data_IF_357419833024
#
_entry.id   IF_357419833024
#
_cell.length_a   1.000
_cell.length_b   1.000
_cell.length_c   1.000
_cell.angle_alpha   90.00
_cell.angle_beta   90.00
_cell.angle_gamma   90.00
#
_symmetry.space_group_name_H-M   'P 1'
#
loop_
_entity.id
_entity.type
_entity.pdbx_description
1 polymer ?
#
# COMPACT_ATOMS: atom_id res chain seq x y z
N UNK A 1 -22.14 13.77 -20.91
CA UNK A 1 -20.88 13.18 -20.65
C UNK A 1 -21.21 11.00 -20.20
N UNK A 2 -20.22 10.21 -21.13
CA UNK A 2 -20.83 9.28 -20.99
C UNK A 2 -20.62 8.56 -18.94
N UNK A 3 -21.63 8.28 -18.43
CA UNK A 3 -21.58 7.85 -16.91
C UNK A 3 -20.59 6.14 -17.00
N UNK A 4 -19.70 6.41 -16.37
CA UNK A 4 -18.56 4.97 -15.91
C UNK A 4 -19.73 3.76 -15.51
N UNK A 5 -19.59 2.62 -16.02
CA UNK A 5 -20.35 1.58 -15.65
C UNK A 5 -19.61 0.91 -14.65
N UNK A 6 -20.15 0.05 -14.18
CA UNK A 6 -19.80 -1.09 -13.19
C UNK A 6 -19.30 -1.86 -14.07
N UNK A 7 -18.50 -2.97 -13.78
CA UNK A 7 -18.11 -4.28 -14.95
C UNK A 7 -18.98 -4.93 -14.52
N UNK A 8 -19.90 -5.96 -15.51
CA UNK A 8 -20.80 -7.19 -15.45
C UNK A 8 -20.28 -7.99 -15.23
N UNK A 9 -20.75 -8.75 -14.50
CA UNK A 9 -20.27 -10.32 -14.38
C UNK A 9 -19.15 -9.94 -13.20
N UNK A 10 -18.62 -9.41 -12.63
CA UNK A 10 -17.43 -9.00 -11.64
C UNK A 10 -18.97 -9.05 -10.39
N UNK A 11 -19.04 -10.13 -9.48
CA UNK A 11 -19.23 -9.91 -8.08
C UNK A 11 -18.21 -10.18 -6.56
N UNK A 12 -18.05 -8.49 -6.96
CA UNK A 12 -17.28 -8.30 -5.67
C UNK A 12 -17.93 -7.92 -4.04
N UNK A 13 -17.79 -8.83 -3.11
CA UNK A 13 -18.92 -7.86 -1.88
C UNK A 13 -18.46 -6.88 -1.22
N UNK A 14 -19.43 -6.09 -0.93
CA UNK A 14 -19.04 -4.94 -0.26
C UNK A 14 -18.11 -4.70 0.66
N UNK A 15 -17.18 -4.12 1.16
CA UNK A 15 -15.62 -3.90 1.89
C UNK A 15 -16.59 -3.59 2.78
N UNK A 16 -16.18 -3.89 4.53
CA UNK A 16 -17.15 -3.83 5.93
C UNK A 16 -15.53 -3.34 6.61
N UNK A 17 -14.57 -3.40 6.31
CA UNK A 17 -13.33 -3.01 7.15
C UNK A 17 -13.34 -1.80 7.17
N UNK A 18 -13.01 -1.35 8.77
CA UNK A 18 -12.63 0.18 8.47
C UNK A 18 -10.90 0.19 8.83
N UNK A 19 -10.90 1.02 7.70
CA UNK A 19 -8.79 1.06 8.01
C UNK A 19 -8.25 1.28 8.70
N UNK A 20 -8.55 2.18 9.78
CA UNK A 20 -7.81 2.58 11.11
C UNK A 20 -8.10 1.77 12.34
N UNK A 21 -8.43 0.25 11.79
CA UNK A 21 -8.65 -1.13 12.52
C UNK A 21 -7.50 -1.79 11.53
N UNK A 22 -8.09 -2.04 10.89
CA UNK A 22 -7.31 -3.26 9.33
C UNK A 22 -6.08 -3.22 9.20
N UNK A 23 -5.79 -1.58 9.27
CA UNK A 23 -3.86 -1.63 8.77
C UNK A 23 -3.58 -1.63 10.07
N UNK A 24 -3.59 -1.05 11.32
CA UNK A 24 -2.58 -1.42 12.12
C UNK A 24 -2.57 -2.97 12.79
N UNK A 25 -3.90 -3.64 12.40
CA UNK A 25 -4.49 -4.80 12.51
C UNK A 25 -3.43 -5.75 11.65
N UNK A 26 -3.09 -5.14 10.55
CA UNK A 26 -2.46 -5.83 9.69
C UNK A 26 -0.71 -5.71 9.89
N UNK A 27 -0.52 -4.58 10.17
CA UNK A 27 1.12 -3.90 10.66
C UNK A 27 1.18 -4.07 11.53
N UNK A 28 1.15 -4.78 12.39
CA UNK A 28 1.39 -4.53 13.65
C UNK A 28 2.57 -3.69 14.44
N UNK A 29 4.04 -4.19 13.83
CA UNK A 29 5.57 -3.78 13.90
C UNK A 29 6.08 -2.94 12.95
N UNK A 30 5.22 -1.14 12.39
CA UNK A 30 5.54 -0.78 11.11
C UNK A 30 7.15 -0.61 11.65
N UNK A 31 7.46 0.06 12.51
CA UNK A 31 9.31 0.02 13.19
C UNK A 31 9.98 -0.92 12.83
N UNK A 32 9.77 -2.20 12.01
CA UNK A 32 9.99 -3.47 11.75
C UNK A 32 10.63 -3.01 10.38
N UNK A 33 9.85 -2.44 9.47
CA UNK A 33 10.26 -2.34 7.96
C UNK A 33 10.98 -0.81 7.70
N UNK A 34 11.27 -0.84 6.48
CA UNK A 34 11.91 0.15 5.91
C UNK A 34 10.72 0.68 5.11
N UNK A 35 9.35 1.69 5.26
CA UNK A 35 8.45 1.78 4.64
C UNK A 35 8.34 3.01 3.52
N UNK A 36 8.14 2.93 2.19
CA UNK A 36 7.80 3.75 1.50
C UNK A 36 6.02 3.44 1.52
N UNK A 37 5.68 5.03 1.79
CA UNK A 37 4.05 5.08 1.84
C UNK A 37 3.75 5.73 1.05
N UNK A 38 2.64 5.32 0.11
CA UNK A 38 1.77 6.48 -0.79
C UNK A 38 1.24 7.84 -0.13
N UNK A 39 0.33 8.43 -1.03
CA UNK A 39 -0.24 9.08 -0.75
C UNK A 39 -1.09 9.22 0.53
N UNK A 40 -2.00 10.48 1.16
CA UNK A 40 -3.02 10.37 1.52
C UNK A 40 -3.40 9.74 2.96
N UNK A 41 -4.18 8.39 3.01
CA UNK A 41 -4.54 7.91 4.17
C UNK A 41 -3.62 6.89 4.14
N UNK A 42 -2.71 6.27 3.49
CA UNK A 42 -1.93 5.13 3.79
C UNK A 42 -0.47 5.91 4.33
N UNK A 43 -0.19 6.91 4.24
CA UNK A 43 0.95 7.30 4.82
C UNK A 43 0.06 8.03 5.98
N UNK A 44 -0.91 8.25 6.07
CA UNK A 44 -1.43 9.08 7.76
C UNK A 44 -1.65 8.29 8.67
N UNK A 45 -2.13 7.31 8.14
CA UNK A 45 -1.85 5.67 9.18
C UNK A 45 -0.83 5.20 9.65
N UNK A 46 0.80 5.16 8.75
CA UNK A 46 1.95 4.62 8.61
C UNK A 46 2.46 5.51 9.83
N UNK A 47 2.36 6.95 9.32
CA UNK A 47 2.53 8.12 10.13
C UNK A 47 2.28 8.35 11.75
N UNK A 48 1.02 8.14 11.91
CA UNK A 48 0.14 7.66 12.75
C UNK A 48 0.74 6.64 13.58
N UNK A 49 0.64 5.70 12.92
CA UNK A 49 1.19 4.31 13.93
C UNK A 49 3.01 4.25 14.39
N UNK A 50 3.79 5.19 13.70
CA UNK A 50 4.96 5.16 13.93
C UNK A 50 5.29 6.60 14.49
N UNK A 51 4.59 7.63 15.28
CA UNK A 51 5.02 9.00 15.14
C UNK A 51 5.57 9.88 14.55
N UNK A 52 5.41 9.67 13.26
CA UNK A 52 6.10 10.20 12.29
C UNK A 52 7.21 9.63 12.07
N UNK A 53 7.37 8.48 12.41
CA UNK A 53 9.08 8.29 12.31
C UNK A 53 9.73 8.10 11.26
N UNK A 54 11.20 7.85 11.44
CA UNK A 54 12.87 8.10 10.43
C UNK A 54 12.50 6.78 9.86
N UNK A 55 11.79 5.39 10.10
CA UNK A 55 11.55 4.41 8.80
C UNK A 55 10.80 4.79 7.69
N UNK A 56 9.90 5.33 7.80
CA UNK A 56 8.40 5.69 6.96
C UNK A 56 8.60 7.48 6.15
N UNK A 57 8.74 6.48 4.59
CA UNK A 57 8.99 7.31 3.84
C UNK A 57 8.02 7.67 3.22
N UNK A 58 6.90 8.83 2.76
CA UNK A 58 5.87 9.42 2.99
C UNK A 58 5.45 10.05 1.63
N UNK A 59 5.14 9.61 0.36
CA UNK A 59 4.90 10.33 -0.79
C UNK A 59 4.29 11.46 -0.80
N UNK A 60 4.21 12.60 -0.41
CA UNK A 60 3.25 13.64 -0.07
C UNK A 60 2.18 13.94 -1.24
N UNK A 61 2.62 13.75 -2.52
CA UNK A 61 1.94 13.78 -3.78
C UNK A 61 1.79 12.99 -4.89
N UNK A 62 3.07 11.95 -5.41
CA UNK A 62 3.60 11.25 -6.28
C UNK A 62 2.73 9.92 -6.11
N UNK A 63 1.60 10.35 -7.23
CA UNK A 63 0.80 9.36 -7.10
C UNK A 63 1.38 7.87 -8.45
N UNK A 64 1.33 6.54 -7.84
CA UNK A 64 1.99 5.46 -8.16
C UNK A 64 3.42 5.61 -8.40
N UNK A 65 3.96 6.36 -7.78
CA UNK A 65 5.75 6.02 -7.55
C UNK A 65 6.60 5.05 -6.11
N UNK A 66 4.97 4.97 -5.41
CA UNK A 66 5.29 4.40 -3.79
C UNK A 66 5.93 2.81 -4.31
N UNK A 67 4.91 2.11 -5.01
CA UNK A 67 5.46 0.72 -5.66
C UNK A 67 7.06 0.49 -6.25
N UNK A 68 7.70 1.62 -7.07
CA UNK A 68 8.70 1.13 -8.09
C UNK A 68 9.49 2.05 -6.77
N UNK A 69 9.36 2.89 -6.18
CA UNK A 69 10.69 3.32 -4.88
C UNK A 69 10.95 2.10 -4.07
N UNK A 70 9.76 1.40 -3.73
CA UNK A 70 9.83 0.28 -3.06
C UNK A 70 10.82 -0.77 -3.41
N UNK A 71 10.66 -0.67 -4.51
CA UNK A 71 11.21 -1.89 -5.04
C UNK A 71 12.68 -1.75 -5.31
N UNK A 72 13.14 0.13 -5.81
CA UNK A 72 14.40 0.41 -5.20
C UNK A 72 15.01 0.48 -4.57
N UNK A 73 14.63 0.72 -3.13
CA UNK A 73 14.67 0.27 -1.77
C UNK A 73 15.10 -1.08 -1.50
N UNK A 74 14.17 -2.48 -1.60
CA UNK A 74 14.40 -3.61 -1.56
C UNK A 74 15.62 -3.67 -2.25
N UNK A 75 15.89 -3.77 -3.61
CA UNK A 75 17.17 -4.02 -3.96
C UNK A 75 18.17 -3.50 -3.36
N UNK A 76 18.47 -2.15 -3.00
CA UNK A 76 19.27 -1.42 -2.68
C UNK A 76 19.51 -1.50 -1.00
N UNK A 77 18.86 -2.28 -0.10
CA UNK A 77 18.81 -2.84 1.13
C UNK A 77 18.29 -4.54 1.14
N UNK A 78 19.13 -5.41 0.26
CA UNK A 78 18.74 -6.44 0.22
C UNK A 78 18.68 -7.47 2.10
N UNK A 79 19.26 -6.87 3.52
CA UNK A 79 19.14 -7.68 4.53
C UNK A 79 17.81 -6.61 5.34
N UNK A 80 17.35 -5.69 4.83
CA UNK A 80 16.38 -4.97 5.28
C UNK A 80 14.99 -5.45 5.10
N UNK A 81 13.79 -5.70 5.29
CA UNK A 81 12.38 -5.76 5.38
C UNK A 81 11.70 -4.57 4.80
N UNK A 82 11.43 -4.61 3.42
CA UNK A 82 10.97 -3.41 2.60
C UNK A 82 9.32 -3.36 2.40
N UNK A 83 8.05 -2.98 3.07
CA UNK A 83 7.07 -2.44 2.92
C UNK A 83 6.43 -1.23 2.45
N UNK A 84 5.91 -1.59 0.69
CA UNK A 84 5.36 -0.70 0.15
C UNK A 84 3.91 -0.39 0.35
N UNK A 85 3.37 0.44 0.97
CA UNK A 85 1.93 1.16 0.97
C UNK A 85 1.67 1.80 -0.14
N UNK A 86 0.06 1.37 -0.63
CA UNK A 86 -0.12 2.28 -1.29
C UNK A 86 -1.92 2.39 -1.23
N UNK A 87 -2.71 3.23 -1.50
CA UNK A 87 -3.48 3.21 -2.48
C UNK A 87 -4.06 2.32 -4.07
N UNK A 88 -5.38 2.18 -4.00
CA UNK A 88 -5.98 1.61 -5.02
C UNK A 88 -5.65 2.38 -5.98
N UNK A 89 -6.43 3.97 -5.86
CA UNK A 89 -6.29 4.56 -7.43
C UNK A 89 -4.86 5.15 -7.51
N UNK A 90 -4.13 5.37 -6.78
CA UNK A 90 -2.63 5.28 -6.49
C UNK A 90 -1.81 4.75 -7.26
N UNK A 91 -2.34 3.37 -6.73
CA UNK A 91 -1.60 2.06 -7.59
C UNK A 91 -1.91 2.05 -8.75
N UNK A 92 -3.15 2.39 -9.45
CA UNK A 92 -3.52 2.51 -11.21
C UNK A 92 -2.99 3.59 -11.62
N UNK A 93 -2.49 4.37 -11.20
CA UNK A 93 -1.46 5.49 -11.90
C UNK A 93 -0.27 5.15 -12.34
N UNK A 94 -0.25 3.72 -11.91
CA UNK A 94 1.47 3.36 -12.64
C UNK A 94 1.51 1.70 -12.03
N UNK A 95 0.40 0.99 -12.60
CA UNK A 95 0.28 -0.24 -12.41
C UNK A 95 0.89 -1.53 -13.37
N UNK A 96 1.65 -0.71 -14.16
CA UNK A 96 2.74 -1.81 -14.64
C UNK A 96 3.95 -1.29 -13.99
N UNK A 97 3.50 -1.07 -12.89
CA UNK A 97 5.25 -1.44 -11.85
C UNK A 97 5.22 -2.30 -11.35
N UNK A 98 4.02 -3.12 -11.11
CA UNK A 98 3.83 -4.80 -10.74
C UNK A 98 4.57 -5.35 -11.19
N UNK A 99 4.93 -5.50 -12.65
CA UNK A 99 5.31 -6.35 -14.11
C UNK A 99 7.18 -5.96 -13.53
N UNK A 100 7.40 -4.80 -13.74
CA UNK A 100 9.06 -4.78 -12.96
C UNK A 100 8.85 -5.50 -11.58
N UNK A 101 7.98 -5.35 -10.78
CA UNK A 101 8.29 -5.69 -9.42
C UNK A 101 8.68 -7.43 -9.26
N UNK A 102 7.28 -8.21 -10.36
CA UNK A 102 7.51 -9.67 -10.73
C UNK A 102 8.61 -10.10 -11.13
N UNK A 103 9.14 -9.14 -12.03
CA UNK A 103 10.47 -9.81 -12.41
C UNK A 103 11.73 -10.11 -12.23
N UNK A 104 11.78 -8.80 -11.50
CA UNK A 104 12.82 -8.22 -10.08
C UNK A 104 13.03 -9.51 -8.77
N UNK A 105 11.67 -9.75 -8.35
CA UNK A 105 11.10 -10.61 -7.39
C UNK A 105 11.93 -10.65 -5.78
N UNK A 106 11.88 -9.18 -5.13
CA UNK A 106 13.14 -9.30 -4.48
C UNK A 106 12.37 -10.11 -3.19
N UNK A 107 13.09 -10.73 -2.27
CA UNK A 107 12.57 -11.70 -1.25
C UNK A 107 11.69 -10.85 -0.39
N UNK A 108 12.78 -9.73 0.08
CA UNK A 108 13.12 -8.94 1.17
C UNK A 108 11.28 -7.79 0.83
N UNK A 109 10.54 -7.58 -0.33
CA UNK A 109 9.76 -7.21 -0.45
C UNK A 109 8.75 -7.57 -0.58
N UNK A 110 7.45 -6.42 0.19
CA UNK A 110 5.83 -7.15 0.48
C UNK A 110 5.08 -5.36 -0.33
N UNK A 111 4.15 -5.69 -1.07
CA UNK A 111 3.52 -4.78 -1.02
C UNK A 111 2.04 -4.94 -0.38
N UNK A 112 1.33 -3.95 -0.12
CA UNK A 112 0.30 -3.75 0.86
C UNK A 112 -1.19 -2.47 -0.09
N UNK A 113 -1.87 -2.95 -0.77
CA UNK A 113 -2.94 -1.71 -1.19
C UNK A 113 -4.02 -2.16 -0.54
N UNK A 114 -4.34 -0.50 0.17
CA UNK A 114 -5.49 -0.33 0.71
C UNK A 114 -6.59 0.13 -0.31
N UNK A 115 -7.36 -0.66 -0.99
CA UNK A 115 -8.36 -0.51 -1.45
C UNK A 115 -9.56 -0.09 -0.68
N UNK A 116 -10.38 1.31 -0.79
CA UNK A 116 -11.48 1.47 -0.61
C UNK A 116 -12.27 1.86 -1.54
N UNK A 117 -12.11 1.67 -2.67
CA UNK A 117 -12.41 2.07 -4.14
C UNK A 117 -12.93 3.76 -4.38
N UNK A 118 -12.48 4.27 -3.67
CA UNK A 118 -12.59 5.75 -3.93
C UNK A 118 -11.17 6.66 -3.96
N UNK A 119 -11.31 7.71 -5.14
CA UNK A 119 -10.66 8.94 -4.89
C UNK A 119 -10.76 10.09 -3.61
N UNK A 120 -10.47 9.61 -2.49
CA UNK A 120 -10.83 10.57 -1.48
C UNK A 120 -10.08 11.42 -1.36
N UNK A 121 -8.94 12.10 -1.84
CA UNK A 121 -8.01 13.60 -1.79
C UNK A 121 -8.95 14.49 -3.04
N UNK A 122 -10.16 13.91 -3.84
CA UNK A 122 -10.17 15.30 -4.83
C UNK A 122 -11.62 14.98 -5.05
N UNK A 123 -12.29 13.89 -4.16
CA UNK A 123 -13.90 14.62 -4.16
C UNK A 123 -14.42 13.02 -3.97
N UNK A 124 -13.64 12.07 -3.84
CA UNK A 124 -14.46 10.94 -3.32
C UNK A 124 -15.08 10.18 -4.48
N UNK A 125 -14.53 10.40 -5.92
CA UNK A 125 -15.27 9.72 -6.94
C UNK A 125 -14.82 8.63 -7.17
N UNK A 126 -15.81 7.47 -7.49
CA UNK A 126 -15.42 5.74 -7.65
C UNK A 126 -14.14 5.72 -8.61
N UNK A 127 -12.89 4.67 -7.99
CA UNK A 127 -11.64 4.74 -8.46
C UNK A 127 -12.40 3.28 -9.22
N UNK A 128 -11.60 2.39 -10.29
CA UNK A 128 -11.70 1.31 -11.05
C UNK A 128 -12.05 0.42 -10.11
N UNK A 129 -11.51 0.40 -9.21
CA UNK A 129 -11.78 -0.88 -8.41
C UNK A 129 -13.13 -0.17 -7.41
N UNK A 130 -13.76 0.40 -7.45
CA UNK A 130 -15.27 0.69 -7.04
C UNK A 130 -16.23 0.56 -7.89
N UNK A 131 -16.01 -0.07 -9.15
CA UNK A 131 -16.43 0.06 -10.15
C UNK A 131 -15.99 -1.54 -10.70
N UNK A 132 -15.12 -2.42 -10.16
CA UNK A 132 -15.41 -4.05 -10.21
C UNK A 132 -13.60 -4.20 -10.69
N UNK A 133 -12.89 -3.30 -10.87
CA UNK A 133 -11.46 -3.94 -11.63
C UNK A 133 -10.62 -4.58 -10.26
N UNK A 134 -10.07 -5.86 -10.21
CA UNK A 134 -9.67 -6.59 -9.45
C UNK A 134 -7.66 -6.57 -9.53
N UNK A 135 -7.64 -5.71 -8.52
CA UNK A 135 -6.28 -5.71 -8.57
C UNK A 135 -5.50 -6.93 -8.08
N UNK A 136 -5.64 -7.47 -7.26
CA UNK A 136 -5.38 -8.91 -6.65
C UNK A 136 -4.95 -10.44 -8.23
N UNK A 137 -5.93 -9.77 -8.99
CA UNK A 137 -5.83 -10.76 -10.43
C UNK A 137 -4.91 -9.96 -11.24
N UNK A 138 -5.05 -8.94 -11.26
CA UNK A 138 -4.13 -8.15 -11.94
C UNK A 138 -2.71 -8.52 -11.88
N UNK A 139 -2.28 -8.14 -10.36
CA UNK A 139 -1.00 -8.39 -9.23
C UNK A 139 -0.21 -9.86 -10.02
N UNK A 140 -1.58 -10.85 -9.71
CA UNK A 140 -0.88 -12.43 -10.36
C UNK A 140 -1.09 -12.42 -11.87
N UNK A 141 -1.30 -12.18 -12.54
CA UNK A 141 -1.60 -11.97 -13.77
C UNK A 141 -0.39 -11.27 -14.52
N UNK A 142 -0.02 -10.60 -13.93
CA UNK A 142 1.72 -10.23 -13.83
C UNK A 142 3.00 -10.94 -13.07
N UNK A 143 2.30 -12.26 -12.85
CA UNK A 143 3.50 -13.07 -12.30
C UNK A 143 4.08 -12.69 -10.54
N UNK A 144 3.11 -11.82 -9.96
CA UNK A 144 3.45 -11.92 -8.21
C UNK A 144 3.22 -13.01 -7.71
N UNK A 145 4.26 -13.89 -6.88
CA UNK A 145 4.24 -15.50 -6.46
C UNK A 145 3.32 -15.57 -5.50
N UNK A 146 3.04 -14.16 -4.50
CA UNK A 146 2.14 -14.86 -3.62
C UNK A 146 1.09 -13.55 -3.36
N UNK A 147 -0.08 -13.19 -3.61
CA UNK A 147 -1.17 -12.34 -3.63
C UNK A 147 -2.24 -12.60 -3.29
N UNK A 148 -2.92 -12.00 -1.86
CA UNK A 148 -3.32 -12.65 -1.33
C UNK A 148 -4.61 -11.27 -1.00
N UNK A 149 -5.90 -11.58 -1.03
CA UNK A 149 -7.37 -10.69 -0.47
C UNK A 149 -7.56 -10.53 1.09
N UNK A 150 -8.12 -9.45 1.28
CA UNK A 150 -8.33 -9.55 2.74
C UNK A 150 -9.41 -8.57 2.98
N UNK A 151 -10.44 -9.40 3.14
CA UNK A 151 -12.02 -8.43 3.01
C UNK A 151 -12.96 -8.74 4.49
N UNK A 152 -12.19 -9.62 5.39
CA UNK A 152 -12.45 -9.63 7.31
C UNK A 152 -11.58 -9.60 8.11
N UNK A 153 -11.82 -9.06 9.15
CA UNK A 153 -10.91 -9.17 10.16
C UNK A 153 -10.42 -10.53 10.30
N UNK A 154 -11.09 -11.71 10.30
CA UNK A 154 -10.65 -12.93 10.17
C UNK A 154 -9.42 -13.47 9.12
N UNK A 155 -8.97 -13.07 7.91
CA UNK A 155 -8.00 -12.63 7.10
C UNK A 155 -6.61 -12.16 7.43
N UNK A 156 -7.08 -11.39 8.51
CA UNK A 156 -5.80 -10.88 8.88
C UNK A 156 -4.43 -11.41 9.38
N UNK A 157 -5.31 -12.85 10.03
CA UNK A 157 -4.17 -13.56 10.82
C UNK A 157 -3.01 -14.19 9.41
N UNK A 158 -3.68 -14.49 8.24
CA UNK A 158 -3.28 -15.38 7.06
C UNK A 158 -2.36 -13.87 6.38
N UNK A 159 -3.12 -12.85 6.19
CA UNK A 159 -2.06 -11.31 5.91
C UNK A 159 -0.83 -11.63 6.34
N UNK A 160 -0.85 -11.39 8.24
CA UNK A 160 0.49 -11.38 8.21
C UNK A 160 1.43 -12.11 8.24
N UNK A 161 1.05 -13.41 8.24
CA UNK A 161 1.67 -14.86 7.94
C UNK A 161 2.65 -14.50 6.62
N UNK A 162 1.78 -13.99 6.38
CA UNK A 162 2.65 -13.77 4.36
C UNK A 162 3.50 -12.64 4.42
N UNK A 163 3.04 -11.47 5.60
CA UNK A 163 4.04 -10.45 5.91
C UNK A 163 5.45 -10.87 6.54
N UNK A 164 5.11 -11.83 7.54
CA UNK A 164 6.47 -12.41 8.05
C UNK A 164 7.39 -13.64 7.19
N UNK A 165 6.61 -14.16 5.98
CA UNK A 165 7.31 -14.84 5.41
C UNK A 165 8.47 -14.16 4.69
N UNK A 166 9.35 -14.91 4.07
CA UNK A 166 10.52 -14.41 3.27
C UNK A 166 9.96 -14.09 1.60
N UNK A 167 9.85 -13.74 0.47
CA UNK A 167 10.11 -13.48 -0.68
C UNK A 167 8.76 -12.74 -1.19
N UNK A 168 8.52 -12.15 -2.30
CA UNK A 168 7.66 -11.11 -2.77
C UNK A 168 6.19 -11.33 -2.44
N UNK A 169 5.30 -10.43 -2.16
CA UNK A 169 3.92 -10.64 -2.11
C UNK A 169 3.07 -9.53 -2.48
N UNK A 170 2.17 -9.30 -2.46
CA UNK A 170 1.01 -8.37 -2.51
C UNK A 170 -0.28 -8.85 -2.23
N UNK A 171 -0.42 -7.91 -1.04
CA UNK A 171 -1.77 -7.80 -0.37
C UNK A 171 -2.80 -7.10 -0.45
N UNK A 172 -3.87 -7.32 -0.92
CA UNK A 172 -5.28 -6.43 -1.35
C UNK A 172 -6.01 -6.30 0.07
N UNK A 173 -5.88 -5.11 0.79
CA UNK A 173 -6.84 -4.92 2.44
C UNK A 173 -8.07 -4.15 1.19
N UNK A 174 -9.09 -4.61 1.85
CA UNK A 174 -10.20 -3.80 1.01
C UNK A 174 -10.67 -3.64 2.22
N UNK A 175 -11.09 -2.16 2.10
CA UNK A 175 -11.62 -1.46 3.24
C UNK A 175 -12.54 -0.49 2.88
N UNK A 176 -14.05 -0.42 3.93
CA UNK A 176 -15.09 0.69 3.39
C UNK A 176 -14.19 2.35 3.16
N UNK A 177 -15.30 2.82 2.39
CA UNK A 177 -15.03 4.41 2.57
C UNK A 177 -15.45 5.22 3.58
N UNK A 178 -14.56 5.49 3.41
CA UNK A 178 -14.00 6.42 5.74
C UNK A 178 -12.68 6.96 5.70
N UNK A 179 -12.86 7.54 6.66
CA UNK A 179 -11.55 8.73 7.06
C UNK A 179 -10.26 7.88 7.41
N UNK A 180 -9.30 8.55 6.93
CA UNK A 180 -7.65 7.88 7.51
C UNK A 180 -7.59 8.27 8.77
N UNK A 181 -6.49 7.88 9.89
CA UNK A 181 -5.97 8.33 11.59
C UNK A 181 -5.43 9.67 10.83
N UNK A 182 -5.86 10.82 11.44
CA UNK A 182 -5.47 11.96 11.14
C UNK A 182 -4.35 12.11 12.45
N UNK A 183 -2.87 12.20 11.79
CA UNK A 183 -1.66 12.43 12.81
C UNK A 183 -0.89 14.02 12.34
N UNK A 184 -0.59 14.79 12.91
CA UNK A 184 0.29 15.58 12.37
C UNK A 184 1.86 15.07 11.46
N UNK A 185 1.91 15.28 10.78
CA UNK A 185 3.35 14.67 9.59
C UNK A 185 3.99 15.77 9.03
N UNK A 186 4.97 15.47 8.47
CA UNK A 186 6.21 16.66 7.66
C UNK A 186 5.41 16.17 6.45
N UNK A 187 5.02 17.22 5.69
CA UNK A 187 4.90 17.04 4.41
C UNK A 187 5.95 18.03 3.22
N UNK A 188 7.12 18.69 3.90
CA UNK A 188 8.27 18.92 3.33
C UNK A 188 9.32 17.38 2.42
N UNK A 189 9.43 17.44 1.51
CA UNK A 189 10.04 16.36 0.90
C UNK A 189 11.62 16.20 1.20
N UNK A 190 12.02 17.48 1.07
CA UNK A 190 13.45 17.24 2.08
C UNK A 190 13.84 17.03 3.35
N UNK A 191 12.71 17.12 4.24
CA UNK A 191 12.81 16.73 5.58
C UNK A 191 12.62 15.20 5.46
N UNK A 192 11.31 15.01 4.93
CA UNK A 192 11.02 13.53 5.14
C UNK A 192 12.43 12.74 4.32
N UNK A 193 13.14 13.19 3.24
CA UNK A 193 14.01 12.17 3.25
C UNK A 193 15.08 12.34 3.36
N UNK A 194 15.96 13.58 4.30
CA UNK A 194 16.58 13.77 5.12
C UNK A 194 16.67 13.12 6.56
N UNK A 195 15.62 12.80 7.02
CA UNK A 195 15.03 12.23 8.12
C UNK A 195 15.15 10.79 7.43
N UNK A 196 14.46 10.09 6.75
CA UNK A 196 14.79 8.68 6.32
C UNK A 196 15.83 7.99 5.76
N UNK A 197 16.74 8.90 5.50
CA UNK A 197 18.09 8.32 4.69
C UNK A 197 19.23 8.48 5.86
N UNK A 198 19.09 9.75 7.28
CA UNK A 198 19.86 9.40 8.25
C UNK A 198 19.35 8.30 9.00
N UNK A 199 18.49 7.70 8.96
CA UNK A 199 18.22 6.78 9.66
C UNK A 199 18.57 5.35 9.29
N UNK A 200 19.08 5.27 7.87
CA UNK A 200 18.62 4.20 6.94
C UNK A 200 20.40 4.01 6.78
N UNK A 201 21.12 5.29 7.13
CA UNK A 201 22.79 5.11 7.04
C UNK A 201 23.12 5.29 8.39
N UNK A 202 22.14 5.53 9.20
CA UNK A 202 22.76 5.21 10.87
C UNK A 202 23.91 6.73 10.69
N UNK A 203 23.17 8.08 10.16
CA UNK A 203 23.77 8.90 10.53
C UNK A 203 23.21 10.59 11.14
#
# INVERSE_FOLDING_TARGET
>A
MAQLKRIAGVNQPAATLDRREAVPALIERPQDWLVVAGLAGTAQELCAMTDDGPNVFGLGGAMGAGPSMALGLALAQPNRRVLGITGDGELLMNIGALGTIALAAPANLKLVCVDNGHYGETGNQDSHTGLGVQLDRIAAGFGIPVVHTINTMADIAEGRRILAAPGLAFILLRVKEGPAMKKPRSLRPHVVRDRFRAALLGR
#
